data_IF_749099359420
#
_entry.id   IF_749099359420
#
_cell.length_a   1.000
_cell.length_b   1.000
_cell.length_c   1.000
_cell.angle_alpha   90.00
_cell.angle_beta   90.00
_cell.angle_gamma   90.00
#
_symmetry.space_group_name_H-M   'P 1'
#
loop_
_entity.id
_entity.type
_entity.pdbx_description
1 polymer ?
#
# COMPACT_ATOMS: atom_id res chain seq x y z
N UNK A 1 -9.25 10.01 -1.73
CA UNK A 1 -8.74 8.81 -1.33
C UNK A 1 -10.21 7.85 -1.03
N UNK A 2 -10.16 6.68 -1.80
CA UNK A 2 -11.34 5.31 -2.10
C UNK A 2 -11.55 4.28 -2.13
N UNK A 3 -10.02 3.65 -1.66
CA UNK A 3 -9.55 2.72 -1.16
C UNK A 3 -8.81 2.81 0.66
N UNK A 4 -9.23 1.92 1.52
CA UNK A 4 -8.72 1.98 2.64
C UNK A 4 -7.87 0.95 3.44
N UNK A 5 -6.50 1.26 3.89
CA UNK A 5 -5.93 -0.05 4.21
C UNK A 5 -6.45 -1.07 5.10
N UNK A 6 -5.47 -2.32 5.23
CA UNK A 6 -6.24 -3.22 6.03
C UNK A 6 -7.63 -3.63 6.23
N UNK A 7 -7.86 -3.49 5.03
CA UNK A 7 -9.35 -3.75 4.97
C UNK A 7 -10.25 -5.32 4.41
N UNK A 8 -9.45 -5.97 3.85
CA UNK A 8 -8.94 -7.07 3.35
C UNK A 8 -8.27 -7.91 3.79
N UNK A 9 -7.18 -7.40 4.34
CA UNK A 9 -5.88 -7.97 4.38
C UNK A 9 -5.78 -7.60 6.19
N UNK A 10 -5.54 -8.67 7.26
CA UNK A 10 -5.24 -8.45 8.35
C UNK A 10 -4.08 -9.27 8.89
N UNK A 11 -3.19 -8.30 8.75
CA UNK A 11 -1.64 -8.57 9.30
C UNK A 11 -0.66 -8.46 8.36
N UNK A 12 0.73 -8.97 8.81
CA UNK A 12 2.21 -8.40 8.68
C UNK A 12 2.45 -9.56 7.34
N UNK A 13 1.56 -10.45 6.93
CA UNK A 13 1.47 -11.81 6.14
C UNK A 13 1.25 -10.73 4.67
N UNK A 14 1.83 -11.70 3.45
CA UNK A 14 1.88 -11.40 1.90
C UNK A 14 0.92 -12.13 1.69
N UNK A 15 0.02 -11.51 0.75
CA UNK A 15 -0.94 -11.79 0.64
C UNK A 15 -0.51 -12.89 -0.55
N UNK A 16 -1.15 -13.94 -0.62
CA UNK A 16 -0.91 -15.53 -2.03
C UNK A 16 -1.52 -14.99 -2.68
N UNK A 17 -1.19 -15.53 -4.50
CA UNK A 17 -1.66 -15.67 -5.04
C UNK A 17 -3.23 -16.03 -5.06
N UNK A 18 -3.46 -16.98 -4.46
CA UNK A 18 -4.57 -17.46 -3.73
C UNK A 18 -5.69 -17.03 -3.56
N UNK A 19 -5.19 -15.35 -3.25
CA UNK A 19 -6.41 -15.03 -2.35
C UNK A 19 -7.13 -13.99 -3.52
N UNK A 20 -6.05 -13.78 -4.34
CA UNK A 20 -6.60 -12.81 -5.64
C UNK A 20 -7.84 -13.65 -6.21
N UNK A 21 -9.16 -12.92 -7.03
CA UNK A 21 -10.11 -13.46 -7.95
C UNK A 21 -9.48 -13.43 -9.23
N UNK A 22 -8.46 -12.52 -9.63
CA UNK A 22 -7.22 -12.53 -10.84
C UNK A 22 -6.38 -12.11 -10.74
N UNK A 23 -5.26 -13.00 -10.30
CA UNK A 23 -4.20 -12.92 -10.08
C UNK A 23 -3.41 -12.07 -11.15
N UNK A 24 -3.75 -11.90 -12.49
CA UNK A 24 -3.04 -11.29 -13.86
C UNK A 24 -3.51 -9.75 -13.23
N UNK A 25 -4.66 -9.45 -12.86
CA UNK A 25 -5.15 -8.44 -12.86
C UNK A 25 -4.29 -7.69 -11.64
N UNK A 26 -4.23 -8.40 -10.15
CA UNK A 26 -3.56 -8.08 -9.80
C UNK A 26 -1.87 -7.52 -9.58
N UNK A 27 -1.70 -8.32 -10.44
CA UNK A 27 -0.51 -7.46 -11.17
C UNK A 27 -0.19 -6.70 -11.76
N UNK A 28 -1.12 -6.46 -13.21
CA UNK A 28 -1.29 -5.45 -13.71
C UNK A 28 -1.46 -3.85 -12.77
N UNK A 29 -2.54 -4.52 -11.67
CA UNK A 29 -3.17 -3.09 -10.66
C UNK A 29 -1.16 -2.40 -10.21
N UNK A 30 -0.46 -3.66 -9.81
CA UNK A 30 0.43 -3.00 -8.92
C UNK A 30 1.36 -2.60 -10.18
N UNK A 31 2.07 -3.12 -11.19
CA UNK A 31 3.14 -2.90 -12.15
C UNK A 31 2.33 -1.85 -13.18
N UNK A 32 1.26 -1.57 -13.59
CA UNK A 32 1.01 -0.63 -14.52
C UNK A 32 0.14 0.78 -13.59
N UNK A 33 -0.40 0.58 -12.38
CA UNK A 33 -1.05 1.49 -12.18
C UNK A 33 0.03 2.30 -10.71
N UNK A 34 0.93 2.99 -11.40
CA UNK A 34 2.01 3.27 -10.37
C UNK A 34 1.99 4.68 -9.42
N UNK A 35 0.87 5.32 -9.42
CA UNK A 35 0.60 6.35 -9.22
C UNK A 35 -0.32 6.23 -8.04
N UNK A 36 -0.71 7.17 -7.27
CA UNK A 36 -2.19 7.15 -6.29
C UNK A 36 -2.97 7.74 -7.24
N UNK A 37 -2.96 8.69 -8.21
CA UNK A 37 -3.72 8.98 -9.06
C UNK A 37 -4.07 7.83 -10.29
N UNK A 38 -3.09 7.34 -10.63
CA UNK A 38 -3.64 6.16 -11.32
C UNK A 38 -4.47 4.71 -10.85
N UNK A 39 -4.61 4.90 -9.71
CA UNK A 39 -4.95 3.83 -9.01
C UNK A 39 -6.65 4.47 -8.30
N UNK A 40 -6.40 5.87 -8.12
CA UNK A 40 -7.76 6.03 -7.84
C UNK A 40 -8.94 6.39 -9.22
N UNK A 41 -8.40 6.75 -10.48
CA UNK A 41 -9.15 6.91 -11.56
C UNK A 41 -9.42 5.00 -11.71
N UNK A 42 -8.71 4.43 -11.75
CA UNK A 42 -8.89 2.73 -12.33
C UNK A 42 -10.05 2.26 -11.20
N UNK A 43 -10.14 2.70 -9.45
CA UNK A 43 -10.77 2.36 -8.70
C UNK A 43 -11.99 2.81 -8.85
N UNK A 44 -12.17 4.06 -9.39
CA UNK A 44 -13.61 4.44 -9.85
C UNK A 44 -14.44 3.87 -10.54
N UNK A 45 -14.11 3.31 -11.06
CA UNK A 45 -14.93 1.89 -12.18
C UNK A 45 -15.37 0.97 -11.35
N UNK A 46 -14.96 0.45 -10.50
CA UNK A 46 -15.19 -0.18 -9.79
C UNK A 46 -15.68 -0.55 -8.34
N UNK A 47 -15.83 0.95 -7.56
CA UNK A 47 -15.85 1.57 -6.30
C UNK A 47 -17.56 1.18 -5.89
N UNK A 48 -18.69 1.53 -6.78
CA UNK A 48 -19.79 1.65 -6.28
C UNK A 48 -20.34 0.27 -6.37
N UNK A 49 -19.92 -1.02 -7.27
CA UNK A 49 -20.45 -2.30 -6.70
C UNK A 49 -19.79 -3.21 -5.84
N UNK A 50 -18.38 -2.54 -5.44
CA UNK A 50 -17.23 -2.85 -4.29
C UNK A 50 -17.79 -3.05 -3.19
N UNK A 51 -17.63 -1.45 -3.05
CA UNK A 51 -17.70 -0.96 -1.39
C UNK A 51 -19.54 -1.48 -0.73
N UNK A 52 -20.55 -1.79 -1.11
CA UNK A 52 -21.37 -2.11 -0.54
C UNK A 52 -21.54 -4.09 -0.27
N UNK A 53 -20.23 -4.58 -1.78
CA UNK A 53 -20.21 -5.73 -1.15
C UNK A 53 -19.17 -6.11 0.25
N UNK A 54 -18.12 -5.16 -0.35
CA UNK A 54 -17.19 -5.02 0.82
C UNK A 54 -18.17 -4.81 2.06
N UNK A 55 -18.72 -3.72 2.37
CA UNK A 55 -19.82 -3.93 3.78
C UNK A 55 -20.28 -5.47 4.40
N UNK A 56 -20.99 -6.18 3.01
CA UNK A 56 -21.31 -7.49 3.47
C UNK A 56 -20.38 -8.64 3.74
N UNK A 57 -18.73 -8.45 3.26
CA UNK A 57 -17.72 -9.24 3.25
C UNK A 57 -17.27 -9.05 4.98
N UNK A 58 -17.20 -7.70 5.39
CA UNK A 58 -16.67 -7.57 6.81
C UNK A 58 -17.91 -8.07 7.78
N UNK A 59 -19.08 -8.12 7.72
CA UNK A 59 -20.00 -8.77 8.14
C UNK A 59 -20.13 -9.93 8.00
N UNK A 60 -20.24 -11.20 7.18
CA UNK A 60 -19.77 -12.40 6.74
C UNK A 60 -19.02 -12.22 5.88
N UNK A 61 -18.21 -13.16 5.61
CA UNK A 61 -17.37 -13.31 4.40
C UNK A 61 -17.71 -14.24 3.52
N UNK A 62 -18.25 -15.43 4.68
CA UNK A 62 -19.18 -16.81 3.96
C UNK A 62 -20.73 -16.29 3.19
N UNK A 63 -21.15 -15.35 3.88
CA UNK A 63 -22.43 -15.01 2.96
C UNK A 63 -22.30 -14.31 1.46
N UNK A 64 -20.93 -13.06 1.70
CA UNK A 64 -20.35 -12.28 0.74
C UNK A 64 -19.98 -13.31 -0.30
N UNK A 65 -19.28 -14.04 0.07
CA UNK A 65 -18.88 -15.02 -1.05
C UNK A 65 -19.76 -16.06 -1.86
N UNK A 66 -20.79 -16.24 -1.23
CA UNK A 66 -22.02 -16.97 -2.05
C UNK A 66 -22.53 -16.22 -2.65
N UNK A 67 -22.96 -15.15 -2.24
CA UNK A 67 -23.74 -13.99 -2.77
C UNK A 67 -23.22 -13.71 -4.23
N UNK A 68 -22.03 -13.06 -4.02
CA UNK A 68 -21.06 -13.16 -4.94
C UNK A 68 -21.76 -13.81 -6.24
N UNK A 69 -21.63 -15.08 -6.44
CA UNK A 69 -21.98 -15.90 -7.24
C UNK A 69 -23.48 -15.79 -8.06
N UNK A 70 -24.18 -15.01 -7.22
CA UNK A 70 -25.85 -14.85 -7.60
C UNK A 70 -26.05 -13.41 -8.37
N UNK A 71 -24.93 -12.72 -8.52
CA UNK A 71 -24.87 -11.17 -9.33
C UNK A 71 -25.05 -11.44 -10.56
N UNK A 72 -25.32 -10.72 -11.89
CA UNK A 72 -25.02 -10.73 -13.19
C UNK A 72 -23.81 -10.50 -13.00
N UNK A 73 -23.16 -11.56 -14.51
CA UNK A 73 -21.55 -11.81 -14.53
C UNK A 73 -20.84 -9.90 -14.69
N UNK A 74 -21.27 -9.57 -15.60
CA UNK A 74 -21.33 -7.84 -15.21
C UNK A 74 -20.37 -7.13 -13.60
N UNK A 75 -21.12 -6.88 -13.02
CA UNK A 75 -21.37 -6.89 -11.49
C UNK A 75 -20.43 -7.48 -10.63
N UNK A 76 -20.70 -9.19 -10.99
CA UNK A 76 -19.53 -10.03 -10.06
C UNK A 76 -18.15 -9.79 -10.33
N UNK A 77 -17.77 -9.68 -12.13
CA UNK A 77 -16.68 -9.13 -12.25
C UNK A 77 -16.00 -7.84 -11.80
N UNK A 78 -17.08 -6.74 -11.75
CA UNK A 78 -16.76 -5.26 -11.14
C UNK A 78 -16.20 -5.79 -9.50
N UNK A 79 -16.81 -6.53 -8.46
CA UNK A 79 -16.73 -6.72 -7.30
C UNK A 79 -15.17 -7.16 -7.49
N UNK A 80 -14.88 -8.45 -8.17
CA UNK A 80 -13.81 -9.22 -8.50
C UNK A 80 -12.76 -8.27 -8.60
N UNK A 81 -12.78 -7.58 -9.41
CA UNK A 81 -12.00 -6.26 -9.32
C UNK A 81 -11.55 -5.27 -8.54
N UNK A 82 -12.49 -5.01 -8.30
CA UNK A 82 -12.34 -3.83 -6.94
C UNK A 82 -11.58 -4.60 -5.62
N UNK A 83 -12.35 -6.02 -5.57
CA UNK A 83 -11.38 -6.75 -4.45
C UNK A 83 -9.82 -6.76 -4.71
N UNK A 84 -9.33 -7.25 -5.89
CA UNK A 84 -8.15 -7.42 -6.04
C UNK A 84 -7.36 -6.27 -5.76
N UNK A 85 -7.86 -5.31 -6.49
CA UNK A 85 -7.28 -3.46 -6.65
C UNK A 85 -7.02 -3.56 -5.01
N UNK A 86 -8.15 -3.18 -3.90
CA UNK A 86 -7.61 -3.63 -2.85
C UNK A 86 -7.21 -3.87 -2.05
N UNK A 87 -6.79 -5.35 -1.95
CA UNK A 87 -5.70 -6.59 -1.40
C UNK A 87 -4.92 -5.76 -2.27
N UNK A 88 -4.19 -5.29 -3.50
CA UNK A 88 -3.02 -4.79 -3.95
C UNK A 88 -2.40 -3.71 -2.77
N UNK A 89 -4.05 -2.45 -2.86
CA UNK A 89 -3.24 -1.60 -2.21
C UNK A 89 -2.93 -2.20 -0.67
N UNK A 90 -3.91 -3.00 -0.04
CA UNK A 90 -3.63 -3.64 1.52
C UNK A 90 -1.88 -3.48 1.82
N UNK A 91 -1.44 -4.96 0.90
CA UNK A 91 -0.21 -5.41 0.67
C UNK A 91 0.81 -4.05 0.60
N UNK A 92 0.81 -3.26 0.01
CA UNK A 92 1.67 -2.21 -0.59
C UNK A 92 1.38 -1.37 0.86
N UNK A 93 0.35 -1.17 1.09
CA UNK A 93 0.17 -0.10 2.70
C UNK A 93 0.91 -0.86 3.59
N UNK A 94 0.60 -2.37 4.31
CA UNK A 94 1.10 -2.54 5.59
C UNK A 94 2.36 -3.08 5.51
N UNK A 95 3.15 -3.57 4.05
CA UNK A 95 4.44 -4.43 4.26
C UNK A 95 5.40 -3.60 3.73
N UNK A 96 4.91 -2.37 2.90
CA UNK A 96 6.03 -1.23 2.14
C UNK A 96 5.67 -0.01 3.23
N UNK A 97 4.89 0.21 3.35
CA UNK A 97 4.61 2.33 3.74
C UNK A 97 4.71 2.10 5.08
N UNK A 98 3.67 1.28 5.74
CA UNK A 98 3.48 1.64 7.26
C UNK A 98 4.20 0.66 7.96
N UNK A 99 5.40 -0.05 7.11
CA UNK A 99 6.51 -0.76 7.70
C UNK A 99 7.71 -0.03 7.87
N UNK A 100 7.84 0.70 6.69
CA UNK A 100 8.70 2.13 6.70
C UNK A 100 8.49 3.01 7.56
N UNK A 101 7.14 3.89 7.52
CA UNK A 101 6.95 4.80 8.28
C UNK A 101 6.66 4.47 10.00
N UNK A 102 6.58 3.57 10.01
CA UNK A 102 6.63 2.53 11.72
C UNK A 102 8.37 2.99 12.09
N UNK A 103 9.01 2.31 11.27
CA UNK A 103 10.16 2.08 11.52
C UNK A 103 11.52 3.28 11.22
N UNK A 104 10.61 4.61 10.89
CA UNK A 104 11.40 5.47 10.37
C UNK A 104 12.07 5.92 11.04
N UNK A 105 11.56 6.52 12.63
CA UNK A 105 12.06 7.30 13.48
C UNK A 105 13.48 6.99 13.67
N UNK A 106 13.30 5.32 13.74
CA UNK A 106 14.95 4.78 14.32
C UNK A 106 15.86 4.69 12.93
N UNK A 107 15.44 4.87 11.83
CA UNK A 107 16.30 4.91 10.84
C UNK A 107 17.04 6.40 10.56
N UNK A 108 15.83 7.03 10.55
CA UNK A 108 16.17 8.45 10.45
C UNK A 108 17.05 9.16 11.55
N UNK A 109 17.15 8.64 12.98
CA UNK A 109 18.58 8.94 13.36
C UNK A 109 19.54 8.67 13.09
N UNK A 110 19.49 7.10 12.68
CA UNK A 110 20.79 6.51 12.08
C UNK A 110 21.09 7.56 11.12
N UNK A 111 20.32 7.70 10.05
CA UNK A 111 20.73 8.23 9.05
C UNK A 111 21.36 10.06 9.02
N UNK A 112 20.34 10.88 10.08
CA UNK A 112 21.01 12.08 10.23
C UNK A 112 22.26 12.02 10.86
N UNK A 113 22.57 11.07 11.71
CA UNK A 113 23.87 11.21 12.63
C UNK A 113 24.87 11.02 11.29
N UNK A 114 24.73 10.37 10.99
CA UNK A 114 25.41 10.33 9.92
C UNK A 114 25.91 10.40 8.60
N UNK A 115 24.49 11.01 7.95
CA UNK A 115 24.58 11.62 6.83
C UNK A 115 24.41 13.17 6.66
N UNK A 116 23.52 13.55 8.10
CA UNK A 116 23.00 15.35 7.72
C UNK A 116 21.79 15.24 7.10
N UNK A 117 21.43 14.08 6.72
CA UNK A 117 19.49 14.25 6.20
C UNK A 117 19.08 12.94 6.34
N UNK A 118 17.76 13.35 6.94
CA UNK A 118 16.79 12.46 6.99
C UNK A 118 16.12 11.72 5.73
N UNK A 119 16.62 10.65 5.61
CA UNK A 119 15.98 10.05 4.55
C UNK A 119 14.40 9.83 4.37
N UNK A 120 13.59 10.01 2.83
CA UNK A 120 12.57 10.56 2.47
C UNK A 120 12.54 8.89 2.51
N UNK A 121 10.58 8.86 2.37
CA UNK A 121 10.11 7.38 1.62
C UNK A 121 10.72 7.74 0.01
N UNK A 122 10.48 8.24 -0.67
CA UNK A 122 11.44 8.03 -2.04
C UNK A 122 12.67 7.71 -2.45
N UNK A 123 13.77 8.28 -1.25
CA UNK A 123 15.06 8.15 -1.25
C UNK A 123 14.78 6.18 -0.53
N UNK A 124 13.92 5.82 0.15
CA UNK A 124 13.69 4.55 0.49
C UNK A 124 13.21 3.32 -0.88
N UNK A 125 12.25 3.96 -1.51
CA UNK A 125 11.73 3.36 -2.69
C UNK A 125 12.78 3.60 -3.98
N UNK A 126 14.20 4.48 -3.98
CA UNK A 126 15.00 4.57 -4.88
C UNK A 126 16.13 3.42 -4.28
N UNK A 127 16.27 3.47 -3.10
CA UNK A 127 17.12 2.26 -2.36
C UNK A 127 16.69 1.21 -3.03
N UNK A 128 15.38 0.42 -2.49
CA UNK A 128 14.77 -0.43 -3.15
C UNK A 128 14.91 -1.19 -4.30
N UNK A 129 14.73 0.10 -5.63
CA UNK A 129 15.25 -0.10 -6.71
C UNK A 129 16.47 -0.97 -7.04
N UNK A 130 17.41 0.06 -6.31
CA UNK A 130 18.89 -0.14 -6.17
C UNK A 130 19.81 -1.33 -5.58
N UNK A 131 18.88 -2.33 -4.88
CA UNK A 131 19.40 -3.42 -4.27
C UNK A 131 19.18 -4.26 -5.46
N UNK A 132 20.22 -4.70 -6.46
CA UNK A 132 20.34 -5.66 -7.74
C UNK A 132 19.11 -6.74 -7.49
N UNK A 133 18.84 -7.35 -8.42
CA UNK A 133 18.37 -7.09 -9.87
C UNK A 133 16.63 -7.05 -9.70
N UNK A 134 16.25 -7.16 -8.46
CA UNK A 134 15.17 -7.12 -8.52
C UNK A 134 14.49 -7.17 -6.69
N UNK A 135 13.62 -5.99 -6.46
CA UNK A 135 12.59 -6.40 -5.16
C UNK A 135 12.00 -7.17 -5.78
N UNK A 136 12.08 -8.61 -5.15
CA UNK A 136 10.57 -9.40 -5.28
C UNK A 136 9.32 -8.70 -4.97
N UNK A 137 8.08 -8.23 -5.14
CA UNK A 137 7.62 -7.69 -4.80
C UNK A 137 6.86 -9.29 -4.05
N UNK A 138 6.87 -9.10 -2.67
CA UNK A 138 6.94 -10.30 -1.70
C UNK A 138 5.68 -11.13 -2.16
N UNK A 139 4.83 -10.49 -2.34
CA UNK A 139 3.58 -10.94 -2.88
C UNK A 139 3.31 -12.00 -4.52
N UNK A 140 3.82 -10.72 -5.40
CA UNK A 140 4.08 -11.30 -6.77
C UNK A 140 5.04 -12.21 -7.18
N UNK A 141 6.06 -12.22 -6.27
CA UNK A 141 7.48 -12.86 -6.77
C UNK A 141 7.94 -12.77 -8.24
N UNK A 142 8.04 -11.34 -8.23
CA UNK A 142 8.22 -11.09 -9.61
C UNK A 142 8.66 -9.21 -9.38
N UNK A 143 9.82 -9.48 -10.50
CA UNK A 143 10.50 -8.16 -10.66
C UNK A 143 9.72 -7.31 -11.05
N UNK A 144 9.26 -5.56 -10.65
CA UNK A 144 8.73 -4.53 -11.21
C UNK A 144 8.71 -2.98 -10.51
N UNK A 145 8.33 -2.26 -11.03
CA UNK A 145 7.88 -0.95 -10.05
C UNK A 145 7.40 -1.26 -9.05
N UNK A 146 7.75 -0.41 -7.64
CA UNK A 146 7.09 -0.30 -6.64
C UNK A 146 6.12 0.95 -6.53
N UNK A 147 4.92 0.72 -6.71
CA UNK A 147 3.80 1.54 -7.28
C UNK A 147 4.21 2.76 -5.78
N UNK A 148 3.67 4.65 -6.12
CA UNK A 148 3.33 5.42 -5.13
C UNK A 148 2.20 5.58 -5.21
N UNK A 149 1.21 5.04 -4.01
CA UNK A 149 -0.29 5.07 -3.96
C UNK A 149 0.01 5.76 -2.64
N UNK A 150 0.90 6.52 -1.96
CA UNK A 150 0.45 7.98 -1.12
C UNK A 150 -0.40 8.82 -1.55
N UNK A 151 -0.92 9.52 -0.70
CA UNK A 151 -2.18 10.22 -1.00
C UNK A 151 -1.36 11.69 -0.33
N UNK A 152 -2.03 12.59 0.18
CA UNK A 152 -2.01 13.77 0.35
C UNK A 152 -1.65 13.81 1.71
N UNK A 153 -2.53 13.35 2.47
CA UNK A 153 -2.10 12.94 4.28
C UNK A 153 -1.05 12.27 4.57
N UNK A 154 -0.88 11.10 4.27
CA UNK A 154 0.56 10.26 3.90
C UNK A 154 1.74 11.67 3.64
N UNK A 155 1.84 12.15 2.58
CA UNK A 155 3.02 13.17 2.76
C UNK A 155 2.69 13.90 3.57
N UNK A 156 2.03 14.06 3.88
CA UNK A 156 2.03 15.29 5.30
C UNK A 156 2.49 14.90 6.62
N UNK A 157 2.34 13.22 7.09
CA UNK A 157 2.23 12.74 7.61
C UNK A 157 3.97 13.12 7.87
N UNK A 158 4.38 12.37 7.09
CA UNK A 158 6.04 12.16 6.59
C UNK A 158 6.67 13.48 7.13
N UNK A 159 6.10 14.59 6.00
CA UNK A 159 6.82 16.10 6.38
C UNK A 159 6.82 15.96 7.61
N UNK A 160 5.70 16.18 8.81
CA UNK A 160 5.40 16.44 10.17
C UNK A 160 6.73 15.44 10.89
N UNK A 161 6.68 14.40 10.53
CA UNK A 161 7.52 13.38 11.35
C UNK A 161 8.94 13.54 11.27
N UNK A 162 9.57 13.84 9.91
CA UNK A 162 10.94 14.31 9.54
C UNK A 162 11.08 15.58 10.43
N UNK A 163 9.91 16.57 10.12
CA UNK A 163 10.51 17.96 11.30
C UNK A 163 11.10 17.66 12.63
N UNK A 164 9.62 16.77 13.15
CA UNK A 164 10.40 15.72 14.36
C UNK A 164 11.55 15.48 14.81
N UNK A 165 11.78 14.75 13.69
CA UNK A 165 13.35 13.92 14.07
C UNK A 165 14.33 14.96 13.90
N UNK A 166 14.50 16.51 12.77
CA UNK A 166 15.32 17.13 12.93
C UNK A 166 15.43 18.10 14.31
N UNK A 167 14.31 18.30 14.71
CA UNK A 167 14.29 19.35 15.70
C UNK A 167 14.56 18.34 17.22
N UNK A 168 14.50 17.31 17.35
CA UNK A 168 14.83 16.77 18.38
C UNK A 168 16.48 16.37 18.42
N UNK A 169 16.97 15.88 17.09
CA UNK A 169 18.32 16.15 17.13
C UNK A 169 19.02 17.33 17.37
N UNK A 170 18.26 18.70 16.80
CA UNK A 170 19.21 20.15 17.10
C UNK A 170 19.04 20.06 18.69
N UNK A 171 17.96 20.11 19.29
CA UNK A 171 17.43 20.07 20.88
C UNK A 171 18.89 18.86 21.44
N UNK A 172 19.23 18.09 20.91
CA UNK A 172 20.29 17.16 21.59
C UNK A 172 21.49 17.42 21.50
N UNK A 173 22.04 18.09 20.50
CA UNK A 173 22.88 19.34 20.46
C UNK A 173 23.43 20.44 21.03
N UNK A 174 22.22 20.94 21.59
CA UNK A 174 22.08 22.37 22.04
C UNK A 174 22.16 21.92 23.93
N UNK A 175 22.40 20.55 23.89
CA UNK A 175 22.73 20.39 25.51
C UNK A 175 23.57 20.07 25.95
N UNK A 176 24.90 19.63 24.68
CA UNK A 176 25.93 19.01 24.35
C UNK A 176 27.04 20.33 24.76
#
# INVERSE_FOLDING_TARGET
MTANAGVLNWGYNPVGPEQFFDWKYAQKVWFDLNTAESYDAEWAKYQGDFKPWLALYKADKRKALAELKSYPEAKRRNIERGYDMQLAYDDWRDLLYMRWYKGYAHEAYRATLTKKKAQTFDDSLAIWVTFKPCVPVRFLNQCGPIPDWRDDEDKAKEQAMMRKVVDDLAARAAKK
#
